data_IF_983674527252
#
_entry.id   IF_983674527252
#
_cell.length_a   1.000
_cell.length_b   1.000
_cell.length_c   1.000
_cell.angle_alpha   90.00
_cell.angle_beta   90.00
_cell.angle_gamma   90.00
#
_symmetry.space_group_name_H-M   'P 1'
#
loop_
_entity.id
_entity.type
_entity.pdbx_description
1 polymer ?
#
# COMPACT_ATOMS: atom_id res chain seq x y z
N UNK A 1 9.96 15.69 -14.02
CA UNK A 1 9.49 17.01 -12.45
C UNK A 1 8.01 16.71 -12.07
N UNK A 2 7.85 16.51 -11.56
CA UNK A 2 6.70 16.84 -10.86
C UNK A 2 5.82 18.01 -10.85
N UNK A 3 4.60 17.84 -11.07
CA UNK A 3 4.05 18.61 -11.72
C UNK A 3 3.84 19.89 -10.24
N UNK A 4 3.35 21.11 -10.36
CA UNK A 4 3.16 21.92 -9.68
C UNK A 4 2.23 21.43 -8.84
N UNK A 5 1.27 21.22 -9.12
CA UNK A 5 0.28 20.49 -8.50
C UNK A 5 0.52 19.29 -7.49
N UNK A 6 1.27 18.42 -7.95
CA UNK A 6 1.43 17.32 -6.91
C UNK A 6 2.33 17.89 -5.85
N UNK A 7 2.69 18.74 -6.07
CA UNK A 7 4.39 19.46 -5.23
C UNK A 7 3.05 20.15 -4.01
N UNK A 8 2.75 21.08 -4.27
CA UNK A 8 1.32 21.98 -3.69
C UNK A 8 0.75 20.79 -2.28
N UNK A 9 0.02 19.71 -3.30
CA UNK A 9 -0.83 18.65 -2.07
C UNK A 9 0.08 17.68 -1.57
N UNK A 10 1.61 17.55 -1.92
CA UNK A 10 2.40 16.83 -0.91
C UNK A 10 2.95 17.71 0.14
N UNK A 11 3.04 18.83 -0.26
CA UNK A 11 2.91 20.04 1.04
C UNK A 11 2.02 20.54 1.84
N UNK A 12 1.03 20.64 1.07
CA UNK A 12 -0.02 20.56 2.30
C UNK A 12 -0.23 18.84 3.20
N UNK A 13 0.09 17.82 2.38
CA UNK A 13 0.07 16.98 3.38
C UNK A 13 1.19 16.87 4.90
N UNK A 14 2.13 17.63 4.18
CA UNK A 14 3.62 17.79 5.27
C UNK A 14 2.47 18.60 6.32
N UNK A 15 1.97 19.58 5.78
CA UNK A 15 1.71 20.60 6.71
C UNK A 15 0.72 20.57 7.62
N UNK A 16 0.02 19.11 7.05
CA UNK A 16 -0.99 18.61 8.13
C UNK A 16 -0.90 17.31 8.85
N UNK A 17 0.78 17.17 8.80
CA UNK A 17 1.47 16.06 9.46
C UNK A 17 0.62 14.69 9.02
N UNK A 18 0.39 14.41 7.67
CA UNK A 18 0.06 13.37 7.31
C UNK A 18 0.92 12.58 6.41
N UNK A 19 2.28 13.29 6.07
CA UNK A 19 3.46 12.85 5.78
C UNK A 19 4.58 13.29 7.02
N UNK A 20 5.72 12.34 7.22
CA UNK A 20 6.72 13.10 7.96
C UNK A 20 7.57 14.31 7.19
N UNK A 21 7.98 15.40 8.01
CA UNK A 21 9.47 15.93 7.69
C UNK A 21 10.28 15.32 6.67
N UNK A 22 10.26 16.40 5.70
CA UNK A 22 11.57 15.97 4.43
C UNK A 22 11.18 16.18 3.43
N UNK A 23 12.00 16.52 2.17
CA UNK A 23 12.17 17.09 0.79
C UNK A 23 10.94 16.36 0.00
N UNK A 24 10.10 16.90 -0.55
CA UNK A 24 9.10 16.43 -0.91
C UNK A 24 9.43 15.59 -2.56
N UNK A 25 10.37 16.27 -2.66
CA UNK A 25 10.94 15.50 -4.22
C UNK A 25 12.02 13.79 -3.81
N UNK A 26 12.42 13.92 -2.10
CA UNK A 26 12.34 12.13 -1.97
C UNK A 26 11.10 11.61 -1.75
N UNK A 27 10.24 12.29 -1.52
CA UNK A 27 8.93 11.24 -1.43
C UNK A 27 8.33 10.99 -2.63
N UNK A 28 8.85 11.68 -3.78
CA UNK A 28 8.27 11.37 -5.32
C UNK A 28 9.56 10.42 -5.89
N UNK A 29 10.73 10.57 -5.83
CA UNK A 29 11.22 9.68 -6.00
C UNK A 29 11.65 7.87 -5.55
N UNK A 30 10.82 8.06 -3.96
CA UNK A 30 10.28 6.98 -2.93
C UNK A 30 9.25 6.38 -3.68
N UNK A 31 8.35 7.02 -4.39
CA UNK A 31 7.02 6.41 -4.82
C UNK A 31 7.38 6.12 -5.90
N UNK A 32 8.39 6.36 -7.12
CA UNK A 32 8.45 6.35 -8.76
C UNK A 32 9.01 4.87 -8.19
N UNK A 33 10.23 4.73 -7.28
CA UNK A 33 10.92 3.56 -7.27
C UNK A 33 10.38 2.21 -6.53
N UNK A 34 8.96 2.89 -5.79
CA UNK A 34 7.83 1.72 -5.28
C UNK A 34 6.99 1.13 -6.17
N UNK A 35 6.43 2.04 -7.54
CA UNK A 35 5.93 1.79 -8.71
C UNK A 35 6.94 0.88 -9.48
N UNK A 36 8.20 1.19 -9.41
CA UNK A 36 9.08 0.33 -10.62
C UNK A 36 8.86 -0.66 -9.47
N UNK A 37 9.50 -1.29 -8.24
CA UNK A 37 9.57 -2.66 -8.07
C UNK A 37 8.05 -3.25 -7.90
N UNK A 38 7.01 -2.60 -8.10
CA UNK A 38 5.46 -3.10 -8.43
C UNK A 38 5.64 -3.77 -9.91
N UNK A 39 5.96 -2.52 -10.50
CA UNK A 39 5.97 -3.15 -11.92
C UNK A 39 4.15 -4.29 -12.78
N UNK A 40 3.52 -3.11 -12.18
CA UNK A 40 1.92 -3.36 -12.22
C UNK A 40 1.56 -3.55 -14.04
N UNK A 41 0.68 -4.34 -14.32
CA UNK A 41 0.76 -4.35 -15.90
C UNK A 41 -0.53 -3.62 -15.95
N UNK A 42 -0.68 -2.95 -17.45
CA UNK A 42 -1.43 -1.80 -17.84
C UNK A 42 -2.95 -2.56 -17.37
N UNK A 43 -3.94 -0.84 -17.06
CA UNK A 43 -5.00 -1.19 -16.77
C UNK A 43 -4.91 -2.45 -15.06
N UNK A 44 -4.34 -2.35 -14.70
CA UNK A 44 -4.49 -3.40 -13.27
C UNK A 44 -4.87 -2.50 -11.98
N UNK A 45 -5.65 -3.53 -11.10
CA UNK A 45 -6.16 -2.95 -9.92
C UNK A 45 -5.69 -2.58 -8.63
N UNK A 46 -4.94 -1.60 -8.09
CA UNK A 46 -4.01 -1.50 -6.70
C UNK A 46 -4.66 -0.79 -5.87
N UNK A 47 -4.02 -1.36 -4.67
CA UNK A 47 -4.64 -0.87 -2.94
C UNK A 47 -3.59 -0.15 -2.58
N UNK A 48 -3.58 0.92 -2.33
CA UNK A 48 -2.58 1.69 -1.19
C UNK A 48 -3.14 1.65 0.00
N UNK A 49 -2.59 0.75 0.88
CA UNK A 49 -3.03 0.13 1.99
C UNK A 49 -2.28 1.19 3.28
N UNK A 50 -3.38 1.81 3.75
CA UNK A 50 -2.92 3.14 4.48
C UNK A 50 -2.34 4.17 4.45
N UNK A 51 -3.07 4.84 3.44
CA UNK A 51 -2.58 5.87 1.92
C UNK A 51 -2.04 7.11 2.86
N UNK A 52 -2.70 7.18 3.89
CA UNK A 52 -2.07 8.50 5.03
C UNK A 52 -2.62 9.79 4.08
N UNK A 53 -1.31 10.41 3.83
CA UNK A 53 -1.23 11.63 2.99
C UNK A 53 -0.59 11.43 1.54
N UNK A 54 -1.34 9.91 1.02
CA UNK A 54 -1.04 9.74 -0.41
C UNK A 54 -0.13 9.31 -1.13
N UNK A 55 0.70 8.62 -0.10
CA UNK A 55 2.14 7.97 -0.50
C UNK A 55 2.41 6.48 -0.07
N UNK A 56 2.33 5.63 -1.87
CA UNK A 56 2.90 6.38 -2.81
C UNK A 56 1.73 6.47 -3.56
N UNK A 57 0.13 6.44 -3.08
CA UNK A 57 -0.85 6.28 -4.10
C UNK A 57 -1.28 7.03 -5.18
N UNK A 58 -1.15 8.80 -4.79
CA UNK A 58 -1.01 9.91 -5.46
C UNK A 58 -0.15 10.04 -6.55
N UNK A 59 0.97 9.81 -6.13
CA UNK A 59 1.81 9.82 -7.11
C UNK A 59 1.91 8.67 -8.27
N UNK A 60 1.64 7.69 -7.63
CA UNK A 60 1.19 6.32 -8.58
C UNK A 60 0.20 6.80 -9.71
N UNK A 61 -1.25 7.51 -9.25
CA UNK A 61 -2.18 7.94 -9.65
C UNK A 61 -1.76 8.81 -11.02
N UNK A 62 -0.84 9.14 -10.40
CA UNK A 62 -0.18 10.97 -11.79
C UNK A 62 0.77 10.41 -12.47
N UNK A 63 1.53 9.28 -12.28
CA UNK A 63 2.34 8.85 -13.37
C UNK A 63 1.53 7.42 -14.07
N UNK A 64 0.71 6.98 -13.36
CA UNK A 64 0.12 5.98 -14.16
C UNK A 64 -1.37 5.63 -14.01
N UNK A 65 -2.40 6.75 -15.09
CA UNK A 65 -3.27 7.36 -15.17
C UNK A 65 -4.10 5.79 -15.64
N UNK A 66 -3.68 4.92 -16.21
CA UNK A 66 -4.11 3.65 -16.53
C UNK A 66 -4.54 2.88 -15.76
N UNK A 67 -4.23 2.93 -14.38
CA UNK A 67 -3.90 2.13 -13.34
C UNK A 67 -5.11 2.97 -12.47
N UNK A 68 -6.42 1.25 -12.18
CA UNK A 68 -7.62 1.65 -11.08
C UNK A 68 -6.86 1.75 -9.81
N UNK A 69 -6.46 2.72 -8.41
CA UNK A 69 -6.06 2.54 -7.39
C UNK A 69 -7.19 3.18 -6.24
N UNK A 70 -7.61 1.74 -5.33
CA UNK A 70 -8.19 2.49 -4.37
C UNK A 70 -6.85 2.82 -2.96
N UNK A 71 -7.48 4.22 -2.62
CA UNK A 71 -6.75 4.43 -1.60
C UNK A 71 -7.57 4.68 -0.87
N UNK A 72 -7.20 3.53 0.86
CA UNK A 72 -7.44 3.05 2.10
C UNK A 72 -7.10 3.52 3.27
N UNK A 73 -7.89 4.55 4.25
CA UNK A 73 -7.08 4.72 5.20
C UNK A 73 -8.43 5.05 5.66
N UNK A 74 -8.01 4.73 7.58
CA UNK A 74 -9.30 4.78 8.54
C UNK A 74 -9.63 5.83 9.14
N UNK A 75 -8.37 6.51 8.89
CA UNK A 75 -8.56 8.33 9.46
C UNK A 75 -9.84 8.77 8.58
N UNK A 76 -10.81 9.52 9.37
CA UNK A 76 -11.67 10.47 8.26
C UNK A 76 -10.84 11.71 7.98
N UNK A 77 -10.40 12.26 8.55
CA UNK A 77 -9.55 13.46 8.38
C UNK A 77 -8.19 13.61 7.12
N UNK A 78 -7.75 12.05 7.00
CA UNK A 78 -6.72 11.51 6.25
C UNK A 78 -7.77 11.65 4.34
N UNK A 79 -8.98 10.59 4.91
CA UNK A 79 -9.84 10.46 3.91
C UNK A 79 -10.22 11.67 3.02
N UNK A 80 -11.16 12.56 4.13
CA UNK A 80 -11.30 14.21 3.23
C UNK A 80 -9.99 14.67 2.84
N UNK A 81 -8.91 14.44 2.96
CA UNK A 81 -7.64 15.47 2.41
C UNK A 81 -7.78 14.41 0.94
N UNK A 82 -7.21 13.35 1.29
CA UNK A 82 -7.35 12.01 -0.11
C UNK A 82 -8.49 12.81 -0.92
N UNK A 83 -9.49 12.93 -1.04
CA UNK A 83 -10.57 12.80 -1.63
C UNK A 83 -9.94 14.48 -2.46
N UNK A 84 -9.64 15.25 -1.61
CA UNK A 84 -9.58 16.89 -1.89
C UNK A 84 -8.15 16.67 -3.12
N UNK A 85 -7.06 15.83 -2.68
CA UNK A 85 -5.78 15.97 -3.37
C UNK A 85 -6.25 14.86 -4.75
N UNK A 86 -6.85 14.16 -4.76
CA UNK A 86 -7.96 13.46 -6.18
C UNK A 86 -8.61 14.18 -6.77
N UNK A 87 -9.57 15.23 -6.26
CA UNK A 87 -9.73 16.12 -7.27
C UNK A 87 -9.20 17.27 -7.76
N UNK A 88 -8.22 17.64 -6.34
CA UNK A 88 -7.01 19.02 -7.26
C UNK A 88 -6.16 18.17 -8.38
N UNK A 89 -5.48 17.14 -8.13
CA UNK A 89 -4.27 16.27 -8.99
C UNK A 89 -5.29 15.54 -10.42
N UNK A 90 -7.11 16.22 -10.44
CA UNK A 90 -7.97 15.38 -11.79
C UNK A 90 -7.42 14.12 -12.15
N UNK A 91 -7.15 13.52 -11.07
CA UNK A 91 -7.03 11.39 -11.62
C UNK A 91 -8.47 10.79 -10.29
N UNK A 92 -9.64 11.53 -10.63
CA UNK A 92 -11.33 11.13 -10.06
C UNK A 92 -11.32 9.91 -11.08
N UNK A 93 -11.00 9.86 -12.10
CA UNK A 93 -11.52 8.98 -13.04
C UNK A 93 -10.94 7.36 -12.84
N UNK A 94 -9.78 7.50 -12.00
CA UNK A 94 -8.90 6.02 -11.55
C UNK A 94 -8.66 6.19 -10.43
N UNK A 95 -9.25 6.91 -9.42
CA UNK A 95 -9.00 6.80 -7.88
C UNK A 95 -10.29 6.70 -7.44
N UNK A 96 -9.89 5.59 -6.31
CA UNK A 96 -11.19 5.46 -5.41
C UNK A 96 -10.46 5.81 -4.41
N UNK A 97 -11.36 6.69 -3.20
CA UNK A 97 -10.58 7.28 -1.68
C UNK A 97 -11.69 6.03 -0.86
N UNK A 98 -11.29 5.50 0.10
CA UNK A 98 -12.02 4.59 0.79
C UNK A 98 -11.89 4.53 2.20
N UNK A 99 -12.59 4.91 2.92
CA UNK A 99 -12.52 5.28 4.58
C UNK A 99 -12.68 3.85 5.00
N UNK A 100 -11.94 2.75 6.20
CA UNK A 100 -12.42 1.89 6.49
C UNK A 100 -11.34 1.47 7.41
N UNK A 101 -11.55 0.53 8.32
CA UNK A 101 -10.67 -0.45 8.65
C UNK A 101 -9.99 -1.54 7.85
N UNK A 102 -8.68 -1.60 7.39
CA UNK A 102 -8.69 -2.78 6.88
C UNK A 102 -8.59 -4.37 7.22
N UNK A 103 -8.43 -4.69 8.34
CA UNK A 103 -9.06 -6.24 8.43
C UNK A 103 -10.28 -6.41 8.60
N UNK A 104 -11.55 -5.42 8.20
CA UNK A 104 -12.88 -5.35 8.50
C UNK A 104 -13.44 -5.36 6.19
N UNK A 105 -12.68 -4.45 6.37
CA UNK A 105 -12.48 -4.15 4.59
C UNK A 105 -11.78 -5.49 4.01
N UNK A 106 -11.18 -6.38 4.34
CA UNK A 106 -10.83 -7.21 3.88
C UNK A 106 -11.77 -8.64 3.67
N UNK A 107 -12.34 -8.45 4.73
CA UNK A 107 -13.44 -9.15 4.77
C UNK A 107 -15.13 -8.98 3.70
N UNK A 108 -14.81 -7.56 3.29
CA UNK A 108 -15.80 -7.47 2.28
C UNK A 108 -15.84 -7.76 1.15
N UNK A 109 -16.76 -8.41 0.38
CA UNK A 109 -16.96 -8.81 -0.73
C UNK A 109 -16.53 -8.05 -2.30
N UNK A 110 -16.56 -7.24 -1.59
CA UNK A 110 -16.51 -5.22 -2.54
C UNK A 110 -14.59 -5.98 -3.04
N UNK A 111 -13.72 -5.68 -1.60
CA UNK A 111 -12.44 -5.61 -1.70
C UNK A 111 -11.91 -6.90 -1.62
N UNK A 112 -12.19 -8.45 -1.30
CA UNK A 112 -11.63 -8.90 -0.53
C UNK A 112 -11.04 -9.90 -2.33
N UNK A 113 -9.78 -10.10 -2.35
CA UNK A 113 -9.34 -10.80 -3.32
C UNK A 113 -9.57 -9.82 -4.57
N UNK A 114 -9.75 -8.37 -4.60
CA UNK A 114 -9.92 -7.78 -5.28
C UNK A 114 -8.89 -7.14 -6.42
N UNK A 115 -7.71 -7.31 -5.78
CA UNK A 115 -6.84 -6.19 -6.44
C UNK A 115 -5.05 -7.11 -7.17
N UNK A 116 -5.08 -6.88 -8.13
CA UNK A 116 -3.70 -7.15 -8.70
C UNK A 116 -2.39 -6.81 -7.89
N UNK A 117 -2.64 -5.76 -6.97
CA UNK A 117 -1.12 -5.52 -6.09
C UNK A 117 -1.78 -4.48 -5.04
N UNK A 118 -1.40 -4.62 -3.76
CA UNK A 118 -1.05 -3.81 -2.83
C UNK A 118 0.37 -2.97 -2.82
N UNK A 119 0.24 -1.98 -2.47
CA UNK A 119 1.11 -0.67 -1.71
C UNK A 119 0.89 -1.02 -0.38
N UNK A 120 2.03 -0.75 0.34
CA UNK A 120 2.10 -0.43 1.77
C UNK A 120 3.61 0.25 1.89
N UNK A 121 3.56 0.85 2.44
CA UNK A 121 4.43 2.47 3.24
C UNK A 121 3.79 2.75 4.97
N UNK A 122 4.91 2.06 5.32
CA UNK A 122 4.64 2.65 7.28
C UNK A 122 3.16 1.94 7.59
N UNK A 123 2.79 1.24 7.17
CA UNK A 123 1.01 0.85 7.26
C UNK A 123 1.36 -0.04 9.05
N UNK A 124 2.24 -0.90 9.29
CA UNK A 124 2.59 -1.61 10.47
C UNK A 124 3.60 -2.59 10.07
N UNK A 125 3.84 -3.48 11.44
CA UNK A 125 5.10 -4.16 11.24
C UNK A 125 4.62 -5.40 10.24
N UNK A 126 5.69 -6.19 9.61
CA UNK A 126 5.68 -7.02 8.72
C UNK A 126 4.32 -8.15 8.61
N UNK A 127 4.58 -8.29 9.97
CA UNK A 127 3.00 -8.99 10.07
C UNK A 127 1.82 -8.71 10.00
N UNK A 128 2.00 -7.31 10.23
CA UNK A 128 0.29 -7.02 9.98
C UNK A 128 0.05 -6.61 8.93
N UNK A 129 1.08 -6.09 8.27
CA UNK A 129 1.37 -5.88 6.85
C UNK A 129 1.02 -6.88 5.85
N UNK A 130 1.22 -7.96 6.22
CA UNK A 130 1.19 -9.36 5.41
C UNK A 130 0.11 -9.73 5.60
N UNK A 131 -0.47 -10.15 7.00
CA UNK A 131 -1.68 -10.34 7.06
C UNK A 131 -3.02 -9.53 6.57
N UNK A 132 -2.70 -8.17 6.86
CA UNK A 132 -4.03 -7.59 6.59
C UNK A 132 -4.09 -7.43 4.84
N UNK A 133 -2.86 -7.49 4.68
CA UNK A 133 -2.84 -7.10 2.78
C UNK A 133 -3.45 -8.31 1.87
N UNK A 134 -2.90 -9.55 2.47
CA UNK A 134 -3.37 -10.92 1.90
C UNK A 134 -5.02 -11.01 1.48
N UNK A 135 -5.79 -10.03 2.50
CA UNK A 135 -6.80 -10.60 2.42
C UNK A 135 -7.85 -9.80 1.00
N UNK A 136 -6.50 -8.66 0.18
CA UNK A 136 -6.78 -7.78 -0.22
C UNK A 136 -6.59 -8.67 -2.02
N UNK A 137 -6.03 -9.06 -2.26
CA UNK A 137 -4.98 -9.78 -3.25
C UNK A 137 -6.06 -10.18 -3.99
N UNK A 138 -5.81 -10.30 -4.94
CA UNK A 138 -6.51 -11.83 -6.48
C UNK A 138 -5.36 -13.14 -6.10
N UNK A 139 -5.67 -14.08 -6.47
CA UNK A 139 -4.84 -15.29 -6.50
C UNK A 139 -3.45 -15.23 -7.81
N UNK A 140 -3.26 -14.21 -8.04
CA UNK A 140 -2.16 -13.93 -9.06
C UNK A 140 -1.11 -12.72 -8.53
N UNK A 141 -1.90 -12.08 -7.76
CA UNK A 141 -1.53 -10.50 -6.77
C UNK A 141 0.15 -10.56 -6.10
N UNK A 142 0.09 -9.14 -5.78
CA UNK A 142 1.48 -8.90 -4.87
C UNK A 142 1.68 -8.31 -3.95
N UNK A 143 1.69 -8.25 -2.93
CA UNK A 143 2.23 -7.51 -2.16
C UNK A 143 3.58 -6.43 -2.44
N UNK A 144 3.65 -5.22 -2.36
CA UNK A 144 5.21 -4.65 -2.24
C UNK A 144 5.20 -3.79 -1.26
N UNK A 145 6.21 -3.65 -0.20
CA UNK A 145 6.20 -3.35 0.46
C UNK A 145 7.33 -2.10 0.88
N UNK A 146 7.42 -0.73 1.47
CA UNK A 146 8.73 0.12 1.50
C UNK A 146 9.36 -0.86 2.35
N UNK A 147 10.86 -1.34 2.57
CA UNK A 147 11.55 -1.34 3.59
C UNK A 147 12.14 -0.61 4.17
N UNK A 148 12.52 -0.66 5.16
CA UNK A 148 13.90 0.63 5.96
C UNK A 148 15.10 0.26 5.50
N UNK A 149 16.19 1.18 5.32
CA UNK A 149 17.46 1.01 5.12
C UNK A 149 18.41 -0.53 5.27
N UNK A 150 18.16 -0.69 6.87
CA UNK A 150 18.65 -1.82 7.31
C UNK A 150 17.30 -3.17 7.35
N UNK A 151 17.64 -4.09 6.75
CA UNK A 151 16.68 -5.42 7.05
C UNK A 151 16.97 -6.15 7.56
N UNK A 152 16.44 -7.09 8.97
CA UNK A 152 17.31 -8.22 9.11
C UNK A 152 16.70 -9.24 8.19
N UNK A 153 17.62 -10.45 8.26
CA UNK A 153 16.67 -11.37 7.31
C UNK A 153 15.81 -12.45 7.78
N UNK A 154 15.58 -12.35 8.94
CA UNK A 154 14.31 -12.83 9.33
C UNK A 154 12.89 -11.73 9.56
N UNK A 155 13.23 -10.87 8.88
CA UNK A 155 11.83 -9.89 8.93
C UNK A 155 10.89 -10.26 8.00
N UNK A 156 10.86 -11.54 6.79
CA UNK A 156 10.09 -12.17 6.26
C UNK A 156 10.33 -13.39 6.44
N UNK A 157 9.81 -14.25 7.26
CA UNK A 157 10.21 -15.75 7.72
C UNK A 157 9.02 -16.38 6.51
N UNK A 158 9.75 -17.33 5.48
CA UNK A 158 9.18 -18.06 4.57
C UNK A 158 8.42 -19.11 5.28
N UNK A 159 8.55 -19.73 6.29
CA UNK A 159 6.93 -20.64 7.01
C UNK A 159 5.78 -19.71 7.52
N UNK A 160 5.94 -18.44 7.86
CA UNK A 160 5.10 -17.83 8.54
C UNK A 160 4.75 -16.81 7.28
N UNK A 161 4.71 -16.53 5.94
CA UNK A 161 4.43 -16.12 5.05
C UNK A 161 3.66 -17.14 3.96
N UNK A 162 4.21 -18.72 3.93
CA UNK A 162 3.56 -19.66 3.03
C UNK A 162 1.94 -20.05 4.22
N UNK A 163 1.95 -19.75 5.34
CA UNK A 163 1.14 -19.94 5.67
C UNK A 163 -0.17 -18.89 5.95
N UNK A 164 0.27 -18.02 5.61
CA UNK A 164 -0.89 -16.86 4.98
C UNK A 164 -1.30 -17.05 3.32
N UNK A 165 -0.96 -17.76 2.80
CA UNK A 165 -0.49 -17.94 1.58
C UNK A 165 0.31 -17.46 0.20
N UNK A 166 1.50 -16.57 0.89
CA UNK A 166 2.60 -15.99 0.17
C UNK A 166 2.95 -17.30 -0.77
N UNK A 167 4.15 -16.94 -1.82
CA UNK A 167 4.94 -18.04 -1.52
C UNK A 167 6.57 -17.69 -1.17
N UNK A 168 6.88 -16.48 -0.30
CA UNK A 168 8.11 -16.15 0.16
C UNK A 168 7.73 -14.33 0.09
N UNK A 169 9.17 -13.35 0.14
CA UNK A 169 9.62 -12.43 0.24
C UNK A 169 11.04 -12.43 -0.69
N UNK A 170 10.96 -11.65 -2.05
CA UNK A 170 11.88 -11.17 -2.74
C UNK A 170 12.40 -9.92 -2.60
N UNK A 171 13.50 -9.57 -1.82
CA UNK A 171 13.90 -8.43 -1.51
C UNK A 171 14.46 -7.39 -2.64
N UNK A 172 14.35 -6.28 -3.68
CA UNK A 172 13.97 -5.43 -4.16
C UNK A 172 15.43 -4.54 -3.64
N UNK A 173 16.29 -4.84 -4.22
CA UNK A 173 17.71 -4.45 -3.77
C UNK A 173 17.92 -2.86 -4.40
N UNK A 174 18.25 -1.69 -3.47
CA UNK A 174 18.58 0.12 -3.81
C UNK A 174 18.23 0.52 -2.63
N UNK A 175 18.58 2.00 -2.36
CA UNK A 175 18.13 2.77 -2.12
C UNK A 175 16.82 3.54 -2.61
N UNK A 176 15.46 3.58 -2.43
CA UNK A 176 14.80 2.91 -1.37
C UNK A 176 14.75 1.19 -1.77
N UNK A 177 14.78 0.63 -0.77
CA UNK A 177 14.54 -0.98 -0.72
C UNK A 177 12.97 -1.74 -0.72
N UNK A 178 12.66 -2.30 -1.37
CA UNK A 178 11.20 -3.03 -0.79
C UNK A 178 11.31 -4.93 -0.77
N UNK A 179 10.26 -5.38 -0.16
CA UNK A 179 9.81 -6.38 -0.42
C UNK A 179 8.90 -6.92 -0.94
N UNK A 180 9.01 -7.99 -2.36
CA UNK A 180 7.57 -8.26 -3.30
C UNK A 180 7.43 -9.40 -2.45
N UNK A 181 5.98 -9.49 -2.13
CA UNK A 181 5.27 -11.09 -2.13
C UNK A 181 4.13 -11.41 -2.67
N UNK A 182 4.71 -12.34 -3.67
CA UNK A 182 3.58 -12.78 -4.71
C UNK A 182 2.56 -13.94 -4.15
N UNK A 183 1.61 -13.65 -3.96
CA UNK A 183 0.50 -14.85 -3.54
C UNK A 183 0.53 -16.31 -4.32
N UNK A 184 0.61 -16.70 -3.30
CA UNK A 184 0.57 -18.48 -4.14
C UNK A 184 -0.61 -19.21 -3.84
N UNK A 185 -0.84 -19.27 -2.90
CA UNK A 185 -2.58 -20.12 -2.49
C UNK A 185 -3.49 -18.73 -1.77
N UNK A 186 -4.68 -18.80 -2.05
CA UNK A 186 -5.49 -17.79 -1.89
C UNK A 186 -5.57 -18.24 -0.24
N UNK A 187 -5.77 -16.48 0.90
CA UNK A 187 -6.04 -16.73 2.08
C UNK A 187 -7.19 -17.65 2.57
N UNK A 188 -7.03 -18.49 3.74
CA UNK A 188 -8.53 -19.00 4.67
C UNK A 188 -9.81 -17.73 5.06
N UNK A 189 -10.56 -18.25 5.06
CA UNK A 189 -11.79 -17.11 4.81
C UNK A 189 -11.80 -16.26 6.46
N UNK A 190 -10.69 -16.57 7.46
CA UNK A 190 -10.74 -15.93 8.85
C UNK A 190 -9.27 -15.37 9.06
N UNK A 191 -8.62 -14.98 7.54
CA UNK A 191 -7.22 -13.86 7.09
C UNK A 191 -7.89 -12.54 6.75
N UNK A 192 -7.73 -11.70 7.29
CA UNK A 192 -7.05 -11.33 8.00
C UNK A 192 -7.89 -11.37 9.79
N UNK A 193 -7.39 -11.43 10.25
CA UNK A 193 -7.93 -11.87 11.94
C UNK A 193 -8.17 -9.85 12.35
N UNK A 194 -8.55 -10.02 13.50
CA UNK A 194 -9.37 -8.32 13.75
C UNK A 194 -7.78 -7.76 13.87
N UNK A 195 -7.32 -6.18 14.33
CA UNK A 195 -6.40 -5.54 13.92
C UNK A 195 -6.21 -5.78 15.27
N UNK A 196 -6.61 -5.84 16.47
CA UNK A 196 -6.49 -6.11 18.18
C UNK A 196 -5.44 -7.53 18.04
N UNK A 197 -6.31 -8.51 17.52
CA UNK A 197 -5.65 -10.08 17.84
C UNK A 197 -4.53 -9.75 17.04
N UNK A 198 -4.02 -8.87 15.71
CA UNK A 198 -3.02 -8.84 14.97
C UNK A 198 -1.85 -8.22 15.86
N UNK A 199 -2.43 -7.19 16.26
CA UNK A 199 -1.38 -6.59 17.17
C UNK A 199 -0.73 -7.30 18.61
N UNK A 200 -2.01 -7.93 19.24
CA UNK A 200 -1.55 -8.84 20.58
C UNK A 200 -0.66 -9.72 20.48
N UNK A 201 -1.08 -10.87 18.95
CA UNK A 201 -0.71 -12.06 18.82
C UNK A 201 0.15 -11.91 17.63
N UNK A 202 0.99 -11.38 17.09
CA UNK A 202 1.68 -11.19 15.62
C UNK A 202 2.07 -12.61 14.85
N UNK A 203 2.46 -12.78 14.07
CA UNK A 203 2.52 -14.11 13.47
C UNK A 203 3.76 -14.35 13.33
N UNK A 204 4.85 -13.15 13.04
CA UNK A 204 6.22 -13.10 13.30
C UNK A 204 6.54 -11.83 13.84
#
# INVERSE_FOLDING_TARGET
MSSPQLVAVLERAQSLGHIGPGEIDSYVKHAIAHLSAADPTHGASWCDLGSGGGLPGLIVAVERPDLMLTLLDRSSTRVEFLEQAVRQLDVVDNVEVVEGDATALAHNNLYRGAFDGVFCRSFGSPSATAECAIGFLGGTGCLVVSEPPEVSPQRWPLKSLQALGFAGAEIVDGPPRFAKLAVATPPGLDVPRTWKQIIKKPLF
#
